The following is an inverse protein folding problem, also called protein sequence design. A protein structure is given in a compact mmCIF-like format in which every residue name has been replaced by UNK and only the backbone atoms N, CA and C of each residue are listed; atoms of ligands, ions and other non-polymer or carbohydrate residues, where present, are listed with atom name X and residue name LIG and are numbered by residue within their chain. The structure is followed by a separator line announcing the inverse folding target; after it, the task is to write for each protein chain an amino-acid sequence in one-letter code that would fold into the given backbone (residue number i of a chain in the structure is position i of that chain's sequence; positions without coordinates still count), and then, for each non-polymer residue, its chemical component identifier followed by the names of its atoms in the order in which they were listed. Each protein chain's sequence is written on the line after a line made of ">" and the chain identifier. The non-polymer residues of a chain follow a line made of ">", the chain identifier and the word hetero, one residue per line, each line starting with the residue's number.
data_IF_122896675924
#
_entry.id   IF_122896675924
#
_cell.length_a   1.000
_cell.length_b   1.000
_cell.length_c   1.000
_cell.angle_alpha   90.00
_cell.angle_beta   90.00
_cell.angle_gamma   90.00
#
_symmetry.space_group_name_H-M   'P 1'
#
loop_
_entity.id
_entity.type
_entity.pdbx_description
1 polymer ?
#
# COMPACT_ATOMS: atom_id res chain seq x y z
N UNK A 1 5.19 22.84 -28.13
CA UNK A 1 5.71 21.35 -28.05
C UNK A 1 6.42 21.16 -27.33
N UNK A 2 6.07 20.62 -26.04
CA UNK A 2 7.17 20.37 -24.68
C UNK A 2 6.96 19.28 -24.82
N UNK A 3 7.59 18.02 -25.22
CA UNK A 3 7.41 16.54 -24.65
C UNK A 3 7.80 16.76 -23.23
N UNK A 4 6.35 16.19 -22.49
CA UNK A 4 6.49 16.44 -21.06
C UNK A 4 6.51 14.58 -21.02
N UNK A 5 8.16 14.56 -20.81
CA UNK A 5 8.54 12.76 -20.89
C UNK A 5 7.51 12.37 -19.72
N UNK A 6 6.80 11.59 -20.45
CA UNK A 6 6.74 10.69 -19.03
C UNK A 6 7.30 9.51 -18.92
N UNK A 7 8.22 9.93 -18.02
CA UNK A 7 8.87 9.47 -17.28
C UNK A 7 7.81 8.10 -16.71
N UNK A 8 8.32 7.00 -17.27
CA UNK A 8 7.81 5.63 -16.63
C UNK A 8 8.41 5.39 -15.16
N UNK A 9 7.71 5.75 -14.22
CA UNK A 9 7.98 5.38 -12.82
C UNK A 9 8.63 3.87 -13.03
N UNK A 10 9.66 3.49 -12.33
CA UNK A 10 9.80 1.99 -11.83
C UNK A 10 8.87 1.68 -11.41
N UNK A 11 8.44 0.05 -10.77
CA UNK A 11 7.21 -0.29 -9.96
C UNK A 11 8.33 -0.41 -8.44
N UNK A 12 9.73 0.04 -8.23
CA UNK A 12 10.17 0.13 -6.92
C UNK A 12 9.70 1.69 -6.79
N UNK A 13 10.15 2.41 -7.93
CA UNK A 13 9.79 4.14 -7.62
C UNK A 13 8.39 4.36 -7.14
N UNK A 14 7.35 3.76 -7.99
CA UNK A 14 5.84 3.04 -7.16
C UNK A 14 5.72 2.97 -6.03
N UNK A 15 5.96 2.51 -5.91
CA UNK A 15 6.30 1.60 -4.27
C UNK A 15 7.18 2.23 -3.20
N UNK A 16 8.04 3.03 -3.29
CA UNK A 16 8.51 4.19 -2.75
C UNK A 16 7.50 5.40 -2.40
N UNK A 17 6.73 5.67 -3.29
CA UNK A 17 6.18 6.61 -3.24
C UNK A 17 5.11 6.94 -2.77
N UNK A 18 4.28 5.06 -3.12
CA UNK A 18 3.05 5.39 -2.24
C UNK A 18 3.39 5.07 -1.05
N UNK A 19 4.63 4.56 -0.27
CA UNK A 19 5.08 4.25 1.08
C UNK A 19 5.07 5.48 1.82
N UNK A 20 5.75 6.44 1.21
CA UNK A 20 5.93 7.79 1.53
C UNK A 20 4.78 8.78 1.92
N UNK A 21 3.68 8.60 0.76
CA UNK A 21 2.42 9.25 1.37
C UNK A 21 1.57 8.83 2.02
N UNK A 22 1.55 7.06 2.25
CA UNK A 22 0.91 6.94 3.31
C UNK A 22 1.84 6.70 4.98
N UNK A 23 3.19 7.33 4.96
CA UNK A 23 3.67 7.23 6.16
C UNK A 23 3.20 8.28 6.51
N UNK A 24 2.84 9.79 5.70
CA UNK A 24 2.91 11.62 5.95
C UNK A 24 1.24 10.85 6.35
N UNK A 25 0.55 10.55 5.70
CA UNK A 25 -0.97 10.15 6.40
C UNK A 25 -0.88 9.34 7.66
N UNK A 26 -0.20 8.57 7.98
CA UNK A 26 -0.10 7.85 9.04
C UNK A 26 0.12 8.86 10.45
N UNK A 27 0.98 9.92 10.30
CA UNK A 27 1.88 10.80 11.12
C UNK A 27 0.89 11.53 11.86
N UNK A 28 -0.26 11.73 11.16
CA UNK A 28 -1.47 12.03 11.82
C UNK A 28 -1.94 11.59 13.21
N UNK A 29 -2.16 10.08 12.70
CA UNK A 29 -3.00 9.16 13.77
C UNK A 29 -1.63 9.36 14.87
N UNK A 30 -2.26 8.87 15.60
CA UNK A 30 -1.65 8.41 17.12
C UNK A 30 -1.14 6.82 17.06
N UNK A 31 -0.40 6.26 17.47
CA UNK A 31 0.77 5.51 17.35
C UNK A 31 -0.31 4.38 17.60
N UNK A 32 -0.99 3.70 18.43
CA UNK A 32 -1.90 2.44 18.44
C UNK A 32 -2.90 2.47 17.30
N UNK A 33 -3.34 3.44 16.13
CA UNK A 33 -4.20 3.56 14.93
C UNK A 33 -2.67 3.03 14.28
N UNK A 34 -1.58 3.59 13.90
CA UNK A 34 -1.14 2.94 13.10
C UNK A 34 -0.47 1.59 12.19
N UNK A 35 -1.05 1.24 11.29
CA UNK A 35 -0.31 -0.35 10.73
C UNK A 35 0.77 -0.71 11.17
N UNK A 36 0.68 -1.74 11.72
CA UNK A 36 2.50 -2.25 12.00
C UNK A 36 3.20 -2.53 10.25
N UNK A 37 1.95 -3.27 9.48
CA UNK A 37 2.52 -3.97 8.18
C UNK A 37 1.75 -3.50 7.25
N UNK A 38 2.91 -3.14 5.72
CA UNK A 38 1.60 -2.44 4.95
C UNK A 38 2.73 -3.11 3.69
N UNK A 39 1.72 -3.57 2.56
CA UNK A 39 2.10 -4.21 1.62
C UNK A 39 1.24 -3.42 0.50
N UNK A 40 2.44 -3.50 -0.52
CA UNK A 40 1.43 -2.85 -1.77
C UNK A 40 1.20 -4.17 -2.60
N UNK A 41 0.58 -3.65 -3.83
CA UNK A 41 0.05 -4.68 -4.52
C UNK A 41 -0.17 -3.92 -5.77
N UNK A 42 0.35 -4.11 -6.91
CA UNK A 42 0.00 -4.03 -8.17
C UNK A 42 -1.22 -4.37 -8.69
N UNK A 43 -1.52 -5.56 -8.25
CA UNK A 43 -2.94 -5.94 -8.85
C UNK A 43 -3.92 -5.22 -8.34
N UNK A 44 -5.40 -5.16 -8.71
CA UNK A 44 -6.23 -4.69 -8.63
C UNK A 44 -6.89 -5.80 -7.57
N UNK A 45 -7.52 -5.08 -6.31
CA UNK A 45 -8.05 -6.07 -5.72
C UNK A 45 -9.66 -6.43 -5.92
N UNK A 46 -9.89 -7.64 -5.80
CA UNK A 46 -11.36 -8.55 -5.96
C UNK A 46 -12.30 -7.75 -5.02
N UNK A 47 -13.48 -7.26 -6.26
CA UNK A 47 -14.60 -6.62 -5.75
C UNK A 47 -15.35 -7.57 -5.45
N UNK A 48 -16.36 -6.85 -4.58
CA UNK A 48 -18.22 -7.65 -4.56
C UNK A 48 -18.74 -7.19 -5.65
N UNK A 49 -20.11 -7.37 -6.28
CA UNK A 49 -20.65 -6.92 -6.90
C UNK A 49 -20.95 -5.44 -7.21
N UNK A 50 -20.98 -4.52 -5.97
CA UNK A 50 -20.88 -3.58 -5.41
C UNK A 50 -19.71 -2.88 -5.11
N UNK A 51 -18.69 -3.02 -5.40
CA UNK A 51 -17.63 -2.29 -6.23
C UNK A 51 -16.33 -2.45 -4.87
N UNK A 52 -16.98 -3.45 -3.73
CA UNK A 52 -16.15 -2.93 -1.97
C UNK A 52 -15.04 -4.38 -2.42
N UNK A 53 -13.98 -4.04 -1.39
CA UNK A 53 -13.01 -5.29 -1.42
C UNK A 53 -13.52 -5.98 -0.56
N UNK A 54 -13.17 -7.12 -1.31
CA UNK A 54 -13.49 -8.97 -0.73
C UNK A 54 -12.43 -9.32 0.36
N UNK A 55 -12.30 -8.51 1.27
CA UNK A 55 -11.19 -8.54 2.35
C UNK A 55 -10.66 -9.94 2.96
N UNK A 56 -11.58 -10.31 3.00
CA UNK A 56 -11.69 -12.11 3.62
C UNK A 56 -10.47 -13.10 2.40
N UNK A 57 -10.26 -12.36 1.18
CA UNK A 57 -9.15 -13.16 0.44
C UNK A 57 -7.96 -12.36 0.37
N UNK A 58 -7.83 -11.66 1.64
CA UNK A 58 -6.67 -11.24 1.66
C UNK A 58 -6.16 -11.18 3.09
N UNK A 59 -5.15 -11.91 3.42
CA UNK A 59 -4.34 -12.42 4.73
C UNK A 59 -3.26 -11.49 4.40
N UNK A 60 -3.20 -10.60 5.40
CA UNK A 60 -1.63 -9.87 5.64
C UNK A 60 -1.01 -11.22 6.60
N UNK A 61 -0.27 -11.95 6.14
CA UNK A 61 1.16 -12.32 7.40
C UNK A 61 1.44 -11.64 8.69
N UNK A 62 0.44 -11.72 9.36
CA UNK A 62 1.31 -11.00 10.72
C UNK A 62 1.91 -12.42 11.75
N UNK A 63 2.65 -12.96 11.30
CA UNK A 63 2.83 -13.84 12.16
C UNK A 63 4.31 -13.92 12.01
N UNK A 64 5.05 -13.19 11.90
CA UNK A 64 6.50 -12.84 11.51
C UNK A 64 6.88 -12.13 12.05
N UNK A 65 7.68 -11.92 13.79
CA UNK A 65 8.84 -11.56 14.28
C UNK A 65 8.49 -12.17 15.97
N UNK A 66 8.12 -13.30 16.00
CA UNK A 66 8.98 -14.02 17.43
C UNK A 66 10.46 -15.04 16.80
N UNK A 67 10.86 -13.68 17.06
CA UNK A 67 12.12 -13.81 17.43
C UNK A 67 13.12 -13.96 18.44
N UNK A 68 13.61 -14.89 19.20
CA UNK A 68 14.42 -14.91 20.93
C UNK A 68 14.13 -14.62 21.61
#
# INVERSE_FOLDING_TARGET
>A
MEDRESKHLTEQQIEDLVREDVRKQLAELSNYKQPRKIEVRFEEFEKTTTQKIKRYLYAIDTAGEKGL
#
